data_IF_283163325830
#
_entry.id   IF_283163325830
#
_cell.length_a   1.000
_cell.length_b   1.000
_cell.length_c   1.000
_cell.angle_alpha   90.00
_cell.angle_beta   90.00
_cell.angle_gamma   90.00
#
_symmetry.space_group_name_H-M   'P 1'
#
loop_
_entity.id
_entity.type
_entity.pdbx_description
1 polymer ?
#
# COMPACT_ATOMS: atom_id res chain seq x y z
N UNK A 1 -8.76 -49.20 -37.69
CA UNK A 1 -9.68 -49.07 -36.71
C UNK A 1 -8.92 -50.07 -35.39
N UNK A 2 -7.93 -50.04 -34.88
CA UNK A 2 -8.27 -48.84 -33.30
C UNK A 2 -7.01 -48.28 -32.61
N UNK A 3 -7.04 -47.28 -32.21
CA UNK A 3 -5.99 -46.55 -31.38
C UNK A 3 -4.91 -46.93 -30.51
N UNK A 4 -3.75 -46.90 -30.86
CA UNK A 4 -3.00 -46.00 -29.51
C UNK A 4 -1.91 -45.11 -29.57
N UNK A 5 -2.86 -43.53 -30.21
CA UNK A 5 -2.17 -43.00 -29.55
C UNK A 5 -1.12 -42.85 -28.12
N UNK A 6 0.43 -43.03 -28.46
CA UNK A 6 0.79 -42.98 -27.19
C UNK A 6 0.96 -41.63 -26.83
N UNK A 7 -0.07 -41.44 -25.86
CA UNK A 7 0.03 -40.29 -24.51
C UNK A 7 2.01 -40.11 -24.28
N UNK A 8 1.87 -39.39 -24.31
CA UNK A 8 3.87 -38.81 -23.69
C UNK A 8 3.45 -37.74 -22.26
N UNK A 9 3.38 -38.19 -21.17
CA UNK A 9 2.63 -37.37 -20.03
C UNK A 9 4.30 -36.54 -19.87
N UNK A 10 3.93 -35.55 -20.22
CA UNK A 10 5.34 -34.55 -19.65
C UNK A 10 5.04 -34.60 -18.43
N UNK A 11 5.96 -35.03 -17.51
CA UNK A 11 5.95 -35.13 -15.97
C UNK A 11 7.23 -33.69 -15.97
N UNK A 12 6.57 -32.63 -15.95
CA UNK A 12 7.37 -31.35 -15.59
C UNK A 12 7.52 -31.29 -14.15
N UNK A 13 9.35 -31.96 -13.92
CA UNK A 13 9.97 -32.39 -12.69
C UNK A 13 10.50 -30.83 -12.39
N UNK A 14 9.84 -30.13 -11.33
CA UNK A 14 10.14 -28.39 -11.11
C UNK A 14 11.57 -28.68 -9.97
N UNK A 15 12.58 -28.73 -10.75
CA UNK A 15 13.44 -29.10 -10.03
C UNK A 15 14.35 -27.86 -9.56
N UNK A 16 13.67 -27.72 -8.10
CA UNK A 16 14.70 -26.27 -7.36
C UNK A 16 15.99 -26.69 -7.06
N UNK A 17 16.98 -27.77 -7.28
CA UNK A 17 18.09 -27.99 -7.84
C UNK A 17 19.08 -26.55 -7.71
N UNK A 18 18.71 -25.85 -8.44
CA UNK A 18 19.55 -24.79 -8.65
C UNK A 18 19.40 -23.47 -7.91
N UNK A 19 18.02 -23.48 -7.26
CA UNK A 19 17.86 -22.03 -6.71
C UNK A 19 18.52 -21.79 -5.49
N UNK A 20 19.17 -22.78 -5.08
CA UNK A 20 20.45 -21.89 -3.82
C UNK A 20 21.59 -21.73 -4.19
N UNK A 21 22.22 -22.17 -5.61
CA UNK A 21 23.00 -21.23 -5.99
C UNK A 21 22.85 -20.25 -6.96
N UNK A 22 22.11 -20.14 -7.39
CA UNK A 22 20.90 -18.87 -7.61
C UNK A 22 21.15 -17.67 -6.76
N UNK A 23 20.89 -17.75 -5.54
CA UNK A 23 20.81 -16.95 -4.51
C UNK A 23 22.01 -16.63 -4.01
N UNK A 24 22.66 -17.36 -3.65
CA UNK A 24 24.69 -17.31 -3.52
C UNK A 24 24.87 -16.26 -4.44
N UNK A 25 25.04 -16.99 -6.07
CA UNK A 25 25.83 -16.47 -7.11
C UNK A 25 24.96 -14.87 -7.36
N UNK A 26 23.04 -13.94 -6.81
CA UNK A 26 23.09 -13.08 -7.39
C UNK A 26 22.80 -12.56 -6.24
N UNK A 27 23.40 -12.44 -5.39
CA UNK A 27 23.29 -11.83 -3.55
C UNK A 27 22.44 -10.14 -3.83
N UNK A 28 23.29 -9.71 -5.08
CA UNK A 28 22.88 -7.97 -5.25
C UNK A 28 21.57 -8.14 -5.44
N UNK A 29 20.75 -8.71 -6.29
CA UNK A 29 19.61 -8.61 -6.61
C UNK A 29 18.58 -8.95 -5.70
N UNK A 30 19.35 -9.52 -4.89
CA UNK A 30 18.38 -10.06 -3.74
C UNK A 30 18.00 -8.73 -2.79
N UNK A 31 19.13 -8.10 -2.72
CA UNK A 31 19.45 -6.81 -2.05
C UNK A 31 18.44 -5.68 -2.28
N UNK A 32 18.95 -5.87 -4.10
CA UNK A 32 18.07 -5.02 -4.63
C UNK A 32 16.37 -5.02 -4.30
N UNK A 33 16.13 -6.11 -4.28
CA UNK A 33 14.61 -6.61 -4.09
C UNK A 33 14.16 -6.59 -2.80
N UNK A 34 14.65 -6.94 -1.67
CA UNK A 34 14.39 -6.58 -0.32
C UNK A 34 14.31 -4.69 0.15
N UNK A 35 15.60 -4.30 -0.59
CA UNK A 35 15.53 -2.80 -0.65
C UNK A 35 14.14 -2.01 -1.47
N UNK A 36 13.65 -2.54 -2.56
CA UNK A 36 12.47 -1.68 -2.78
C UNK A 36 11.49 -2.60 -2.37
N UNK A 37 11.32 -3.49 -2.10
CA UNK A 37 10.32 -4.35 -1.02
C UNK A 37 10.13 -3.33 0.02
N UNK A 38 11.29 -2.88 0.95
CA UNK A 38 11.18 -2.59 2.34
C UNK A 38 11.02 -0.36 2.08
N UNK A 39 11.24 -0.31 0.59
CA UNK A 39 10.88 1.21 0.40
C UNK A 39 9.05 1.18 0.58
N UNK A 40 8.71 -0.12 -0.63
CA UNK A 40 7.31 -0.07 -0.88
C UNK A 40 6.42 -0.15 0.29
N UNK A 41 6.72 -1.04 1.20
CA UNK A 41 6.05 -1.30 2.43
C UNK A 41 6.30 -0.11 3.18
N UNK A 42 7.39 0.31 3.21
CA UNK A 42 7.57 1.77 4.23
C UNK A 42 6.66 2.80 3.50
N UNK A 43 6.08 3.25 2.59
CA UNK A 43 5.99 3.99 1.63
C UNK A 43 4.05 3.71 1.73
N UNK A 44 3.83 2.32 2.29
CA UNK A 44 2.24 2.33 2.01
C UNK A 44 1.87 2.45 4.09
N UNK A 45 2.75 2.18 4.43
CA UNK A 45 2.71 2.49 5.92
C UNK A 45 2.69 3.81 6.30
N UNK A 46 3.88 4.56 5.82
CA UNK A 46 4.22 6.23 6.06
C UNK A 46 2.62 7.17 5.62
N UNK A 47 1.79 6.46 4.41
CA UNK A 47 1.25 7.34 3.73
C UNK A 47 -0.45 6.92 5.04
N UNK A 48 -0.10 5.56 6.03
CA UNK A 48 -1.22 5.21 6.45
C UNK A 48 -1.11 6.15 8.07
N UNK A 49 0.18 6.26 8.30
CA UNK A 49 0.68 6.95 9.33
C UNK A 49 0.88 8.71 9.16
N UNK A 50 0.86 8.69 8.49
CA UNK A 50 0.84 10.43 7.50
C UNK A 50 -0.69 11.00 7.53
N UNK A 51 -1.38 11.06 8.90
CA UNK A 51 -2.09 11.84 9.31
C UNK A 51 -3.58 12.08 10.16
N UNK A 52 -4.03 10.92 9.68
CA UNK A 52 -5.15 10.69 10.38
C UNK A 52 -5.91 9.19 9.85
N UNK A 53 -6.71 8.92 10.48
CA UNK A 53 -8.00 7.71 10.06
C UNK A 53 -9.03 8.38 9.31
N UNK A 54 -8.44 8.09 8.10
CA UNK A 54 -9.67 8.63 7.29
C UNK A 54 -11.51 8.33 7.52
N UNK A 55 -12.50 9.53 7.58
CA UNK A 55 -13.21 9.49 8.28
C UNK A 55 -14.20 9.50 6.98
N UNK A 56 -15.37 9.44 7.23
CA UNK A 56 -16.61 9.65 6.30
C UNK A 56 -16.89 11.30 7.12
N UNK A 57 -18.29 12.03 6.76
CA UNK A 57 -18.67 13.19 6.54
C UNK A 57 -19.43 13.01 7.84
N UNK A 58 -20.76 11.56 8.32
CA UNK A 58 -21.12 11.74 9.32
C UNK A 58 -20.51 11.50 10.61
N UNK A 59 -19.40 10.46 10.29
CA UNK A 59 -17.92 10.84 11.72
C UNK A 59 -17.65 11.57 11.95
N UNK A 60 -17.24 12.40 10.49
CA UNK A 60 -16.43 13.77 11.38
C UNK A 60 -17.67 14.79 11.99
N UNK A 61 -18.61 15.07 11.61
CA UNK A 61 -20.16 15.82 12.40
C UNK A 61 -20.08 14.96 13.81
N UNK A 62 -20.22 13.60 13.71
CA UNK A 62 -20.17 12.94 14.99
C UNK A 62 -19.17 13.41 15.91
N UNK A 63 -18.15 13.29 15.94
CA UNK A 63 -16.46 13.74 16.40
C UNK A 63 -17.04 15.13 17.08
N UNK A 64 -16.90 15.92 15.85
CA UNK A 64 -17.30 17.42 16.06
C UNK A 64 -18.33 17.81 17.40
N UNK A 65 -19.87 16.64 17.16
CA UNK A 65 -20.98 17.93 18.03
C UNK A 65 -20.51 16.60 19.39
N UNK A 66 -20.30 15.37 19.19
CA UNK A 66 -20.28 14.58 20.78
C UNK A 66 -18.88 14.70 21.36
N UNK A 67 -18.16 14.78 20.36
CA UNK A 67 -16.31 14.30 21.29
C UNK A 67 -15.56 15.40 20.65
N UNK A 68 -16.55 16.81 20.88
CA UNK A 68 -15.66 18.14 20.92
C UNK A 68 -14.05 18.27 20.03
N UNK A 69 -14.43 17.88 18.65
CA UNK A 69 -13.43 17.80 17.63
C UNK A 69 -13.58 19.03 16.74
N UNK A 70 -12.31 19.60 16.12
CA UNK A 70 -12.08 20.72 15.51
C UNK A 70 -11.47 20.35 14.26
N UNK A 71 -12.07 20.93 12.88
CA UNK A 71 -11.71 20.98 11.68
C UNK A 71 -10.57 22.04 11.57
N UNK A 72 -9.59 21.44 11.27
CA UNK A 72 -8.40 21.93 10.89
C UNK A 72 -8.24 21.62 9.22
N UNK A 73 -8.28 22.72 8.77
CA UNK A 73 -7.75 23.35 7.23
C UNK A 73 -6.06 23.52 7.11
N UNK A 74 -5.97 22.20 6.74
CA UNK A 74 -4.45 22.64 5.56
C UNK A 74 -4.16 23.87 4.89
N UNK A 75 -5.27 23.61 3.71
CA UNK A 75 -5.15 24.80 3.19
C UNK A 75 -4.58 25.97 2.95
N UNK A 76 -3.67 26.34 1.51
CA UNK A 76 -3.38 27.89 1.97
C UNK A 76 -4.56 28.73 2.43
N UNK A 77 -4.17 30.06 3.07
CA UNK A 77 -5.10 31.19 3.19
C UNK A 77 -6.15 31.39 2.72
N UNK A 78 -5.54 32.30 1.13
CA UNK A 78 -6.30 32.38 0.10
C UNK A 78 -7.63 31.52 0.13
N UNK A 79 -7.26 30.36 -0.23
CA UNK A 79 -8.50 29.17 0.06
C UNK A 79 -9.35 28.94 0.95
N UNK A 80 -8.66 29.16 2.30
CA UNK A 80 -9.60 29.70 3.41
C UNK A 80 -10.61 30.53 3.28
N UNK A 81 -9.80 31.86 2.93
CA UNK A 81 -10.51 33.09 3.34
C UNK A 81 -11.98 33.01 1.92
N UNK A 82 -11.70 32.46 1.62
CA UNK A 82 -12.42 32.21 -0.03
C UNK A 82 -13.78 31.62 0.73
N UNK A 83 -13.29 29.97 1.38
CA UNK A 83 -14.37 29.29 1.64
C UNK A 83 -13.90 28.11 2.30
N UNK A 84 -14.62 28.04 3.91
CA UNK A 84 -14.04 27.15 4.55
C UNK A 84 -15.18 26.64 5.35
N UNK A 85 -14.88 25.73 5.93
CA UNK A 85 -16.25 24.89 6.91
C UNK A 85 -16.03 25.86 8.40
N UNK A 86 -17.91 25.94 8.98
CA UNK A 86 -18.15 26.67 9.45
C UNK A 86 -16.94 26.42 11.04
N UNK A 87 -16.39 27.47 12.00
CA UNK A 87 -15.59 26.80 13.12
C UNK A 87 -14.33 26.17 13.02
N UNK A 88 -14.19 26.23 11.41
CA UNK A 88 -12.72 25.48 11.30
C UNK A 88 -11.56 26.39 11.85
N UNK A 89 -10.29 25.82 11.74
CA UNK A 89 -9.14 26.67 11.98
C UNK A 89 -8.36 26.20 10.64
N UNK A 90 -7.42 27.63 10.46
CA UNK A 90 -6.79 27.35 9.35
C UNK A 90 -5.19 26.93 10.02
N UNK A 91 -4.01 25.91 9.38
CA UNK A 91 -3.03 25.87 10.11
C UNK A 91 -2.17 25.91 8.72
#
# INVERSE_FOLDING_TARGET
>A
MTDSVRERTYNVRLDMENFGEFVVNHWILWILFFGLLAVLIASTISSNIGGGTSINTAQAIQIVNQHKGVFVDTRDKAAFEKEHIADSINM
#
